data_IF_399295639815
#
_entry.id   IF_399295639815
#
_cell.length_a   1.000
_cell.length_b   1.000
_cell.length_c   1.000
_cell.angle_alpha   90.00
_cell.angle_beta   90.00
_cell.angle_gamma   90.00
#
_symmetry.space_group_name_H-M   'P 1'
#
loop_
_entity.id
_entity.type
_entity.pdbx_description
1 polymer ?
#
# COMPACT_ATOMS: atom_id res chain seq x y z
N UNK A 1 14.87 19.20 3.77
CA UNK A 1 14.63 19.19 5.54
C UNK A 1 14.02 17.90 5.85
N UNK A 2 14.75 17.01 7.28
CA UNK A 2 13.79 16.16 7.61
C UNK A 2 14.17 16.64 9.07
N UNK A 3 13.11 16.41 10.00
CA UNK A 3 12.36 16.32 11.26
C UNK A 3 11.32 15.69 11.53
N UNK A 4 10.73 15.62 13.26
CA UNK A 4 9.59 15.21 13.44
C UNK A 4 8.32 16.14 14.70
N UNK A 5 7.12 15.71 14.03
CA UNK A 5 6.29 16.31 14.62
C UNK A 5 6.16 15.92 15.99
N UNK A 6 6.18 16.46 17.31
CA UNK A 6 5.86 16.00 18.29
C UNK A 6 3.98 16.40 18.54
N UNK A 7 3.44 15.00 19.06
CA UNK A 7 2.37 14.98 19.32
C UNK A 7 1.67 14.33 20.28
N UNK A 8 0.75 14.10 21.00
CA UNK A 8 -0.25 13.13 22.05
C UNK A 8 0.18 11.91 21.72
N UNK A 9 -0.31 11.39 22.11
CA UNK A 9 -0.91 9.84 21.69
C UNK A 9 -2.32 10.12 22.26
N UNK A 10 -2.48 10.15 23.08
CA UNK A 10 -4.05 10.51 23.19
C UNK A 10 -4.06 11.73 23.87
N UNK A 11 -4.47 13.01 22.90
CA UNK A 11 -4.89 13.85 23.62
C UNK A 11 -5.63 14.47 24.50
N UNK A 12 -7.06 13.46 24.94
CA UNK A 12 -7.60 13.33 26.14
C UNK A 12 -6.54 13.06 26.98
N UNK A 13 -5.54 12.25 27.46
CA UNK A 13 -4.89 12.53 28.45
C UNK A 13 -3.34 12.16 27.89
N UNK A 14 -2.87 13.67 28.07
CA UNK A 14 -1.31 14.25 27.37
C UNK A 14 -0.31 14.19 28.58
N UNK A 15 -0.42 13.43 29.41
CA UNK A 15 -0.21 12.81 30.70
C UNK A 15 1.03 11.38 29.89
N UNK A 16 -0.33 10.42 29.16
CA UNK A 16 -0.19 9.33 29.36
C UNK A 16 1.12 8.69 27.56
N UNK A 17 1.77 10.22 27.40
CA UNK A 17 2.75 10.39 26.28
C UNK A 17 2.59 10.93 25.03
N UNK A 18 3.64 11.49 24.26
CA UNK A 18 3.92 11.61 23.12
C UNK A 18 4.62 10.83 21.61
N UNK A 19 3.86 11.18 20.50
CA UNK A 19 4.90 10.26 19.77
C UNK A 19 5.48 11.38 18.83
N UNK A 20 6.51 10.74 18.03
CA UNK A 20 7.25 11.53 16.86
C UNK A 20 6.94 11.03 15.30
N UNK A 21 6.48 12.10 14.86
CA UNK A 21 5.87 11.68 13.42
C UNK A 21 6.48 12.38 12.65
N UNK A 22 7.86 11.03 12.07
CA UNK A 22 8.42 11.63 11.02
C UNK A 22 8.04 12.50 9.28
N UNK A 23 8.76 13.20 9.19
CA UNK A 23 8.29 14.04 8.49
C UNK A 23 9.68 14.44 7.42
N UNK A 24 9.29 14.81 5.94
CA UNK A 24 10.36 14.85 5.15
C UNK A 24 9.70 16.53 4.33
N UNK A 25 10.66 17.33 3.90
CA UNK A 25 10.07 18.55 2.85
C UNK A 25 11.19 18.73 1.90
N UNK A 26 10.67 18.35 0.85
CA UNK A 26 11.73 18.75 -0.20
C UNK A 26 11.01 20.39 -0.76
N UNK A 27 11.93 21.55 -0.49
CA UNK A 27 11.77 22.67 -0.69
C UNK A 27 11.87 23.13 -2.24
N UNK A 28 11.06 24.10 -2.39
CA UNK A 28 10.97 24.33 -3.77
C UNK A 28 11.77 24.70 -4.61
N UNK A 29 12.68 24.57 -5.65
CA UNK A 29 13.47 24.87 -6.67
C UNK A 29 12.88 25.80 -7.07
N UNK A 30 11.86 26.56 -7.51
CA UNK A 30 11.64 28.01 -8.19
C UNK A 30 12.14 29.37 -7.17
N UNK A 31 12.29 30.19 -8.03
CA UNK A 31 12.71 31.85 -7.83
C UNK A 31 11.44 32.36 -6.74
N UNK A 32 10.19 31.75 -7.03
CA UNK A 32 8.97 32.39 -6.77
C UNK A 32 7.50 31.37 -6.18
N UNK A 33 8.12 30.59 -5.29
CA UNK A 33 7.10 29.59 -4.64
C UNK A 33 6.04 29.97 -4.11
N UNK A 34 4.75 28.94 -4.48
CA UNK A 34 3.65 30.02 -3.84
C UNK A 34 3.49 28.92 -2.42
N UNK A 35 3.04 29.88 -1.75
CA UNK A 35 3.37 29.44 -0.10
C UNK A 35 2.16 28.66 0.46
N UNK A 36 1.46 27.88 -0.49
CA UNK A 36 0.84 26.61 -0.36
C UNK A 36 1.52 25.36 -0.42
N UNK A 37 2.38 24.42 0.20
CA UNK A 37 2.95 23.72 0.13
C UNK A 37 1.36 22.06 -0.74
N UNK A 38 2.26 20.83 -1.40
CA UNK A 38 1.81 19.98 -1.59
C UNK A 38 2.02 19.10 -0.26
N UNK A 39 0.95 18.24 0.22
CA UNK A 39 1.33 17.53 0.74
C UNK A 39 0.98 16.01 0.70
N UNK A 40 1.66 15.27 0.47
CA UNK A 40 1.35 13.87 -0.24
C UNK A 40 0.52 13.23 1.04
N UNK A 41 -0.53 12.29 1.12
CA UNK A 41 -0.72 11.44 1.88
C UNK A 41 -0.97 10.13 1.21
N UNK A 42 -0.14 9.16 1.79
CA UNK A 42 -0.30 7.93 0.88
C UNK A 42 -1.12 6.96 0.98
N UNK A 43 -1.50 5.63 0.43
CA UNK A 43 -2.51 4.60 0.59
C UNK A 43 -1.81 3.46 1.90
N UNK A 44 -2.63 2.54 1.55
CA UNK A 44 -2.48 0.94 2.37
C UNK A 44 -3.62 0.62 3.04
N UNK A 45 -4.09 1.21 4.26
CA UNK A 45 -3.42 2.40 5.23
C UNK A 45 -1.90 1.69 5.71
N UNK A 46 -0.93 2.12 6.09
CA UNK A 46 0.31 1.70 6.48
C UNK A 46 1.42 1.86 6.01
N UNK A 47 1.32 2.52 4.11
CA UNK A 47 2.42 2.85 3.19
C UNK A 47 2.97 4.42 4.28
N UNK A 48 4.69 3.95 4.27
CA UNK A 48 5.56 5.20 4.23
C UNK A 48 5.73 6.09 3.41
N UNK A 49 6.14 6.92 3.88
CA UNK A 49 6.10 8.59 3.06
C UNK A 49 6.72 8.85 2.46
N UNK A 50 8.12 8.76 3.94
CA UNK A 50 9.64 9.31 4.03
C UNK A 50 10.51 9.44 3.45
N UNK A 51 10.44 6.99 3.76
CA UNK A 51 11.75 6.78 3.20
C UNK A 51 11.82 6.67 1.78
N UNK A 52 10.94 7.29 0.86
CA UNK A 52 10.95 7.46 -0.51
C UNK A 52 11.29 8.75 -0.95
N UNK A 53 11.39 9.63 -0.25
CA UNK A 53 11.81 11.28 -0.56
C UNK A 53 12.93 11.22 -1.21
N UNK A 54 14.42 10.80 -1.48
CA UNK A 54 15.12 10.69 -1.65
C UNK A 54 14.43 10.31 -3.81
N UNK A 55 14.25 8.93 -3.48
CA UNK A 55 13.93 8.61 -4.70
C UNK A 55 12.66 9.95 -5.72
N UNK A 56 11.95 10.68 -4.71
CA UNK A 56 10.93 11.35 -5.56
C UNK A 56 11.57 12.69 -5.60
N UNK A 57 13.11 13.32 -4.73
CA UNK A 57 13.66 13.93 -4.80
C UNK A 57 14.30 13.89 -6.97
N UNK A 58 14.40 13.02 -7.46
CA UNK A 58 14.87 13.45 -8.30
C UNK A 58 13.87 12.90 -9.52
N UNK A 59 12.33 12.64 -9.09
CA UNK A 59 11.66 12.40 -10.25
C UNK A 59 11.29 13.00 -10.86
N UNK A 60 11.07 13.17 -12.13
CA UNK A 60 10.66 14.06 -12.88
C UNK A 60 8.99 14.25 -12.93
N UNK A 61 8.50 13.40 -12.11
CA UNK A 61 6.69 13.80 -11.93
C UNK A 61 6.75 14.84 -11.04
N UNK A 62 7.27 14.48 -9.72
CA UNK A 62 7.52 15.56 -8.59
C UNK A 62 8.41 16.64 -8.88
N UNK A 63 9.44 17.17 -9.90
CA UNK A 63 10.08 17.62 -10.45
C UNK A 63 9.16 19.13 -10.38
N UNK A 64 8.13 18.91 -11.27
CA UNK A 64 7.36 19.97 -11.73
C UNK A 64 6.41 20.45 -10.68
N UNK A 65 6.05 20.03 -9.72
CA UNK A 65 5.51 20.33 -8.54
C UNK A 65 6.44 21.26 -7.62
N UNK A 66 7.72 20.47 -7.48
CA UNK A 66 8.31 21.36 -6.58
C UNK A 66 8.85 22.45 -7.02
N UNK A 67 8.76 22.30 -8.42
CA UNK A 67 9.33 24.18 -9.23
C UNK A 67 8.39 24.84 -8.51
N UNK A 68 6.96 24.62 -7.88
CA UNK A 68 6.21 25.80 -7.99
C UNK A 68 5.68 26.06 -6.18
N UNK A 69 6.19 24.80 -5.51
CA UNK A 69 5.68 24.98 -4.13
C UNK A 69 6.89 23.89 -3.66
N UNK A 70 6.25 24.01 -2.13
CA UNK A 70 7.63 23.00 -1.19
C UNK A 70 6.34 21.50 -1.39
N UNK A 71 7.24 20.74 -1.17
CA UNK A 71 6.60 19.22 -1.22
C UNK A 71 6.53 18.87 0.47
N UNK A 72 5.80 18.21 0.91
CA UNK A 72 5.76 17.68 2.40
C UNK A 72 5.16 15.98 2.37
N UNK A 73 6.29 15.32 2.85
CA UNK A 73 5.81 14.38 3.06
C UNK A 73 6.06 13.99 4.76
N UNK A 74 5.03 13.28 4.63
CA UNK A 74 5.02 12.67 6.46
C UNK A 74 4.62 11.04 6.72
N UNK A 75 4.86 10.55 7.69
CA UNK A 75 4.66 8.68 8.08
C UNK A 75 3.46 9.39 8.80
N UNK A 76 2.19 8.55 8.53
CA UNK A 76 1.56 8.61 9.63
C UNK A 76 1.82 8.29 11.41
N UNK A 77 0.62 8.51 12.37
CA UNK A 77 1.28 7.60 13.34
C UNK A 77 0.98 5.98 13.77
N UNK A 78 2.26 5.34 13.79
CA UNK A 78 2.53 3.90 13.91
C UNK A 78 2.87 3.46 12.37
N UNK A 79 3.25 4.29 11.58
CA UNK A 79 3.76 3.80 10.32
C UNK A 79 5.46 4.77 9.64
N UNK A 80 5.95 3.49 9.16
CA UNK A 80 7.61 3.75 8.78
C UNK A 80 8.38 4.33 9.87
N UNK A 81 8.93 5.59 9.97
CA UNK A 81 9.50 5.91 10.59
C UNK A 81 8.74 7.02 12.13
N UNK A 82 7.60 7.26 12.07
CA UNK A 82 6.56 7.22 12.88
C UNK A 82 6.37 6.45 14.11
N UNK A 83 6.20 7.12 15.28
CA UNK A 83 6.22 5.85 16.28
C UNK A 83 4.92 5.83 16.63
N UNK A 84 4.50 4.50 17.10
CA UNK A 84 5.27 3.67 17.77
C UNK A 84 5.64 2.64 16.58
N UNK A 85 6.63 2.21 16.74
CA UNK A 85 7.13 1.25 15.39
C UNK A 85 6.38 -0.45 15.56
N UNK A 86 5.92 -0.33 15.12
CA UNK A 86 4.69 -1.78 14.74
C UNK A 86 5.27 -2.65 14.60
N UNK A 87 5.22 -3.88 15.09
CA UNK A 87 5.52 -5.37 14.85
C UNK A 87 6.06 -5.60 13.15
N UNK A 88 7.62 -5.63 13.11
CA UNK A 88 8.30 -5.80 11.58
C UNK A 88 7.52 -7.21 11.84
N UNK A 89 8.02 -8.21 12.58
CA UNK A 89 7.89 -9.84 12.74
C UNK A 89 6.49 -9.91 12.09
N UNK A 90 4.90 -9.56 12.66
CA UNK A 90 4.10 -9.48 11.67
C UNK A 90 4.13 -9.37 10.43
N UNK A 91 4.90 -8.92 9.38
CA UNK A 91 5.24 -7.98 8.76
C UNK A 91 5.72 -9.29 7.72
N UNK A 92 6.98 -10.02 8.21
CA UNK A 92 7.72 -10.86 7.90
C UNK A 92 6.55 -12.11 7.66
N UNK A 93 5.93 -12.84 9.01
CA UNK A 93 4.80 -13.99 8.86
C UNK A 93 4.24 -13.28 7.82
N UNK A 94 3.65 -12.24 8.04
CA UNK A 94 2.39 -12.10 6.54
C UNK A 94 2.80 -12.46 5.20
N UNK A 95 4.00 -11.90 5.12
CA UNK A 95 4.58 -12.25 3.71
C UNK A 95 4.74 -14.00 3.25
N UNK A 96 5.47 -14.32 3.87
CA UNK A 96 5.51 -15.68 4.30
C UNK A 96 4.97 -16.80 3.93
N UNK A 97 3.61 -15.99 4.48
CA UNK A 97 2.74 -17.48 4.18
C UNK A 97 2.34 -16.72 2.78
N UNK A 98 2.65 -16.27 1.59
CA UNK A 98 2.32 -16.24 0.36
C UNK A 98 3.20 -17.14 -0.16
N UNK A 99 4.59 -17.56 0.64
CA UNK A 99 5.19 -18.65 -0.16
C UNK A 99 5.33 -20.30 -0.05
N UNK A 100 4.87 -19.84 1.55
CA UNK A 100 5.37 -21.43 2.06
C UNK A 100 3.91 -22.56 1.77
N UNK A 101 3.54 -22.42 0.48
CA UNK A 101 1.94 -23.22 0.01
C UNK A 101 1.36 -23.83 1.56
N UNK A 102 0.67 -22.99 2.23
CA UNK A 102 0.04 -23.69 3.21
C UNK A 102 -1.36 -23.38 3.01
N UNK A 103 -2.01 -24.24 3.53
CA UNK A 103 -3.69 -24.52 3.40
C UNK A 103 -4.18 -23.09 3.82
N UNK A 104 -5.21 -22.86 3.55
CA UNK A 104 -5.85 -21.79 3.80
C UNK A 104 -5.99 -21.57 5.18
N UNK A 105 -6.18 -22.58 6.36
CA UNK A 105 -6.92 -23.00 7.36
C UNK A 105 -5.37 -22.62 8.40
N UNK A 106 -3.94 -23.30 7.85
CA UNK A 106 -2.63 -22.92 8.06
C UNK A 106 -2.41 -21.32 8.10
N UNK A 107 -2.82 -20.92 7.37
CA UNK A 107 -1.94 -19.34 6.21
C UNK A 107 -3.01 -18.41 7.17
N UNK A 108 -4.16 -18.51 7.83
CA UNK A 108 -4.91 -18.12 8.42
C UNK A 108 -4.73 -18.32 9.98
N UNK A 109 -4.04 -18.98 10.94
CA UNK A 109 -3.98 -19.51 12.31
C UNK A 109 -2.64 -18.77 12.05
N UNK A 110 -1.67 -18.76 11.27
CA UNK A 110 -0.34 -17.80 11.60
C UNK A 110 -0.70 -16.60 11.48
N UNK A 111 -1.19 -16.11 10.76
CA UNK A 111 -1.73 -14.83 10.46
C UNK A 111 -2.02 -13.86 11.77
N UNK A 112 -3.30 -14.84 12.14
CA UNK A 112 -3.67 -14.66 13.61
C UNK A 112 -2.97 -14.80 14.67
N UNK A 113 -1.92 -15.69 14.69
CA UNK A 113 -1.18 -15.79 15.54
C UNK A 113 -0.23 -14.46 16.01
N UNK A 114 0.46 -14.09 14.93
CA UNK A 114 1.37 -13.21 14.29
C UNK A 114 0.42 -12.14 15.11
N UNK A 115 -0.64 -11.63 14.74
CA UNK A 115 -1.55 -10.50 14.71
C UNK A 115 -2.01 -10.37 16.41
N UNK A 116 -2.07 -11.31 17.07
CA UNK A 116 -1.98 -11.49 18.63
C UNK A 116 -0.69 -11.33 19.38
N UNK A 117 0.37 -11.87 18.86
CA UNK A 117 1.52 -11.51 19.28
C UNK A 117 1.99 -10.15 19.50
N UNK A 118 1.62 -9.41 18.05
CA UNK A 118 2.12 -7.88 17.91
C UNK A 118 1.20 -7.42 18.96
N UNK A 119 0.03 -7.51 18.88
CA UNK A 119 -1.08 -6.82 20.29
C UNK A 119 -0.43 -6.98 20.94
N UNK A 120 -0.61 -8.59 21.52
CA UNK A 120 0.03 -8.31 23.21
C UNK A 120 1.19 -7.43 23.67
N UNK A 121 1.94 -7.44 22.70
CA UNK A 121 3.52 -6.67 22.73
C UNK A 121 2.85 -5.43 22.65
N UNK A 122 2.68 -4.57 21.36
CA UNK A 122 2.44 -3.18 21.45
C UNK A 122 1.32 -2.72 22.87
N UNK A 123 0.62 -4.06 23.45
CA UNK A 123 -0.52 -3.25 24.30
C UNK A 123 0.13 -3.63 25.93
N UNK A 124 1.59 -4.25 26.27
CA UNK A 124 2.47 -4.10 27.29
C UNK A 124 3.34 -3.13 27.39
N UNK A 125 3.59 -2.27 26.04
CA UNK A 125 4.37 -1.00 25.94
C UNK A 125 3.14 0.10 26.15
N UNK A 126 2.02 -0.11 26.29
CA UNK A 126 1.10 1.11 26.91
C UNK A 126 0.13 1.71 25.54
N UNK A 127 0.74 0.92 24.47
CA UNK A 127 -0.37 1.42 23.64
C UNK A 127 -1.73 1.66 23.12
N UNK A 128 -1.96 2.78 23.16
CA UNK A 128 -3.24 3.36 23.27
C UNK A 128 -4.22 2.74 21.70
N UNK A 129 -4.38 1.36 21.00
CA UNK A 129 -4.54 1.00 19.77
C UNK A 129 -6.18 2.18 19.28
N UNK A 130 -6.72 2.39 20.08
CA UNK A 130 -8.17 3.51 19.55
C UNK A 130 -7.25 4.52 19.22
N UNK A 131 -6.32 5.07 19.29
CA UNK A 131 -5.69 6.47 18.71
C UNK A 131 -4.91 6.25 17.06
N UNK A 132 -5.03 4.93 16.66
CA UNK A 132 -4.59 4.71 15.62
C UNK A 132 -5.65 4.43 14.38
N UNK A 133 -6.29 6.07 14.03
CA UNK A 133 -7.04 5.73 12.91
C UNK A 133 -7.09 7.84 12.43
N UNK A 134 -8.25 7.19 10.97
CA UNK A 134 -8.45 8.42 10.23
C UNK A 134 -8.63 9.79 10.34
N UNK A 135 -9.34 9.88 11.73
CA UNK A 135 -9.65 11.08 12.78
C UNK A 135 -8.58 11.62 13.04
N UNK A 136 -7.94 10.77 14.15
CA UNK A 136 -6.73 11.19 15.04
C UNK A 136 -5.34 11.52 14.05
N UNK A 137 -5.04 10.84 12.89
CA UNK A 137 -4.45 11.57 12.01
C UNK A 137 -4.67 12.56 11.14
N UNK A 138 -5.80 12.60 10.90
CA UNK A 138 -6.34 14.25 9.95
C UNK A 138 -6.02 15.47 11.39
N UNK A 139 -5.73 15.36 13.04
CA UNK A 139 -5.59 15.86 13.61
C UNK A 139 -4.10 16.29 13.54
N UNK A 140 -3.50 15.34 14.01
CA UNK A 140 -1.96 15.48 13.26
C UNK A 140 -1.28 16.30 12.29
N UNK A 141 -2.19 15.89 10.99
CA UNK A 141 -1.95 16.51 9.21
C UNK A 141 -2.10 17.84 9.70
N UNK A 142 -3.37 18.57 10.79
CA UNK A 142 -3.25 19.97 10.94
C UNK A 142 -2.66 20.57 12.32
N UNK A 143 -2.06 19.53 12.94
CA UNK A 143 -1.01 20.09 14.20
C UNK A 143 0.33 20.26 12.61
N UNK A 144 0.88 19.23 11.92
CA UNK A 144 1.86 19.36 11.03
C UNK A 144 1.94 20.74 10.20
N UNK A 145 0.83 21.06 9.70
CA UNK A 145 0.43 22.43 8.63
C UNK A 145 0.75 23.79 10.13
N UNK A 146 0.54 23.68 10.91
CA UNK A 146 0.40 24.39 12.41
C UNK A 146 2.00 24.41 12.40
N UNK A 147 2.58 23.61 13.01
CA UNK A 147 3.89 23.79 12.96
C UNK A 147 4.56 24.50 12.72
N UNK A 148 4.65 23.84 11.10
CA UNK A 148 5.55 24.33 9.78
C UNK A 148 5.13 25.50 9.82
N UNK A 149 3.95 26.07 9.97
CA UNK A 149 3.53 27.84 10.22
C UNK A 149 2.58 27.98 8.52
N UNK A 150 2.76 26.85 7.78
CA UNK A 150 1.73 27.19 6.84
C UNK A 150 0.06 27.80 7.07
N UNK A 151 -0.32 28.73 6.33
CA UNK A 151 -1.30 29.26 6.50
C UNK A 151 -2.72 28.13 5.70
N UNK A 152 -2.29 27.44 4.82
CA UNK A 152 -3.15 26.99 4.12
C UNK A 152 -1.70 25.82 3.05
N UNK A 153 -2.49 24.84 2.97
CA UNK A 153 -1.72 23.47 1.92
C UNK A 153 -2.79 23.30 1.03
N UNK A 154 -2.26 22.10 0.16
CA UNK A 154 -2.97 21.33 -1.00
C UNK A 154 -2.60 19.70 -0.34
N UNK A 155 -3.43 19.36 -0.18
CA UNK A 155 -3.27 17.73 -0.41
C UNK A 155 -3.67 16.74 -1.44
N UNK A 156 -2.81 15.89 -1.28
CA UNK A 156 -2.85 14.72 -2.55
C UNK A 156 -2.89 13.45 -1.79
N UNK A 157 -4.16 13.06 -1.80
CA UNK A 157 -4.51 11.54 -1.69
C UNK A 157 -4.39 10.46 -2.40
N UNK A 158 -3.66 9.63 -1.94
CA UNK A 158 -3.81 8.54 -3.04
C UNK A 158 -4.36 6.76 -2.43
N UNK A 159 -5.10 6.05 -2.86
CA UNK A 159 -5.17 5.15 -2.30
C UNK A 159 -6.65 5.13 -0.68
N UNK A 160 -5.94 5.03 0.06
CA UNK A 160 -6.17 5.14 1.30
C UNK A 160 -6.19 6.99 1.97
N UNK A 161 -4.86 7.17 1.25
CA UNK A 161 -4.71 8.53 1.37
C UNK A 161 -5.76 9.59 1.11
N UNK A 162 -7.05 9.01 0.09
CA UNK A 162 -7.84 9.57 0.14
C UNK A 162 -8.91 10.14 0.99
N UNK A 163 -8.91 8.57 1.75
CA UNK A 163 -9.98 8.44 3.18
C UNK A 163 -9.29 9.47 3.68
N UNK A 164 -8.15 9.59 4.34
CA UNK A 164 -7.58 10.35 5.20
C UNK A 164 -7.64 11.98 4.48
N UNK A 165 -7.91 12.30 3.81
CA UNK A 165 -8.17 13.22 2.71
C UNK A 165 -8.92 13.95 3.09
N UNK A 166 -10.16 13.03 2.71
CA UNK A 166 -11.87 13.31 2.95
C UNK A 166 -11.83 13.24 4.54
N UNK A 167 -10.83 12.65 5.60
CA UNK A 167 -11.28 13.11 7.04
C UNK A 167 -10.96 13.82 7.40
N UNK A 168 -9.74 14.63 7.11
CA UNK A 168 -9.33 16.10 7.15
C UNK A 168 -10.45 16.96 6.39
N UNK A 169 -11.04 17.03 5.57
CA UNK A 169 -12.02 18.00 4.74
C UNK A 169 -13.39 18.15 5.79
N UNK A 170 -13.62 16.69 6.24
CA UNK A 170 -14.89 16.68 7.41
C UNK A 170 -14.43 17.02 8.70
N UNK A 171 -13.50 17.13 8.86
CA UNK A 171 -12.94 17.49 10.67
C UNK A 171 -12.04 18.68 10.65
N UNK A 172 -11.33 18.94 9.51
CA UNK A 172 -10.17 20.15 9.86
C UNK A 172 -10.54 20.52 8.34
N UNK A 173 -11.39 21.15 7.95
CA UNK A 173 -11.37 22.36 6.77
C UNK A 173 -10.39 23.05 6.60
N UNK A 174 -10.53 24.22 7.79
CA UNK A 174 -9.34 25.21 7.68
C UNK A 174 -7.90 24.46 7.69
N UNK A 175 -7.46 25.59 6.54
CA UNK A 175 -6.15 25.50 6.16
C UNK A 175 -6.08 24.36 4.63
N UNK A 176 -7.32 23.87 4.31
CA UNK A 176 -6.82 23.27 2.89
C UNK A 176 -7.44 24.30 1.95
N UNK A 177 -6.76 24.58 1.07
CA UNK A 177 -6.72 24.90 -0.17
C UNK A 177 -7.27 23.95 -1.70
N UNK A 178 -6.80 23.60 -1.49
CA UNK A 178 -7.35 22.32 -2.70
C UNK A 178 -6.73 20.86 -2.09
N UNK A 179 -7.76 19.99 -2.40
CA UNK A 179 -7.81 18.24 -2.29
C UNK A 179 -7.58 17.50 -3.87
N UNK A 180 -6.70 16.71 -3.66
CA UNK A 180 -6.54 15.79 -5.11
C UNK A 180 -6.55 14.71 -4.49
N UNK A 181 -7.78 13.49 -5.28
CA UNK A 181 -8.38 12.47 -4.46
C UNK A 181 -7.89 11.31 -5.68
N UNK A 182 -6.71 10.53 -6.21
CA UNK A 182 -6.24 9.39 -6.73
C UNK A 182 -6.68 8.69 -6.08
N UNK A 183 -7.25 7.59 -7.13
CA UNK A 183 -8.11 6.15 -6.74
C UNK A 183 -9.13 6.64 -5.40
N UNK A 184 -9.89 7.27 -5.61
CA UNK A 184 -10.35 7.87 -4.39
C UNK A 184 -11.60 6.44 -3.62
N UNK A 185 -11.29 6.12 -2.13
CA UNK A 185 -11.61 5.56 -0.93
C UNK A 185 -13.17 6.26 -0.28
N UNK A 186 -14.29 6.53 -0.35
CA UNK A 186 -14.83 6.73 0.50
C UNK A 186 -14.84 6.34 1.89
N UNK A 187 -15.14 7.26 2.85
CA UNK A 187 -15.23 6.61 4.05
C UNK A 187 -16.56 5.46 4.32
N UNK A 188 -17.16 5.68 3.72
CA UNK A 188 -19.03 4.80 3.87
C UNK A 188 -18.50 3.39 3.09
N UNK A 189 -17.23 3.35 2.34
CA UNK A 189 -17.17 2.31 1.25
C UNK A 189 -16.18 0.66 2.15
N UNK A 190 -17.09 0.10 2.56
CA UNK A 190 -16.61 -1.20 3.04
C UNK A 190 -15.85 -2.49 2.68
N UNK A 191 -14.62 -1.62 1.65
CA UNK A 191 -13.64 -2.21 0.95
C UNK A 191 -12.64 -3.89 1.16
N UNK A 192 -12.94 -3.75 2.02
CA UNK A 192 -12.44 -5.24 2.38
C UNK A 192 -13.68 -6.46 2.07
N UNK A 193 -14.72 -5.94 2.48
CA UNK A 193 -15.85 -6.77 1.57
C UNK A 193 -15.95 -6.56 0.31
N UNK A 194 -15.82 -5.14 -0.64
CA UNK A 194 -16.14 -5.42 -1.57
C UNK A 194 -14.50 -5.84 -2.93
N UNK A 195 -13.70 -5.46 -2.02
CA UNK A 195 -12.25 -6.25 -2.66
C UNK A 195 -12.47 -7.25 -3.43
N UNK A 196 -12.84 -8.23 -2.85
CA UNK A 196 -13.06 -9.61 -4.06
C UNK A 196 -13.82 -9.49 -5.32
N UNK A 197 -15.19 -8.83 -4.97
CA UNK A 197 -16.17 -8.84 -6.53
C UNK A 197 -15.54 -7.76 -7.07
N UNK A 198 -14.48 -6.38 -6.74
CA UNK A 198 -13.35 -5.48 -7.54
C UNK A 198 -12.82 -6.28 -8.35
N UNK A 199 -12.09 -7.46 -7.41
CA UNK A 199 -11.01 -7.88 -8.40
C UNK A 199 -11.09 -8.81 -9.64
N UNK A 200 -12.47 -9.50 -8.71
CA UNK A 200 -13.33 -10.70 -10.06
C UNK A 200 -13.81 -9.27 -11.31
N UNK A 201 -13.98 -8.29 -10.68
CA UNK A 201 -14.97 -7.04 -12.03
C UNK A 201 -13.36 -6.68 -13.06
N UNK A 202 -12.50 -6.41 -12.23
CA UNK A 202 -11.08 -6.13 -13.00
C UNK A 202 -10.37 -7.09 -13.91
N UNK A 203 -10.17 -8.20 -13.03
CA UNK A 203 -9.71 -9.88 -14.46
C UNK A 203 -11.10 -9.71 -15.17
N UNK A 204 -12.12 -9.76 -15.01
CA UNK A 204 -12.56 -9.96 -16.27
C UNK A 204 -12.72 -8.79 -17.35
N UNK A 205 -12.57 -7.78 -16.91
CA UNK A 205 -12.29 -6.78 -17.91
C UNK A 205 -10.74 -6.70 -18.58
N UNK A 206 -9.88 -7.94 -18.15
CA UNK A 206 -8.74 -8.52 -18.63
C UNK A 206 -9.14 -9.85 -19.95
N UNK A 207 -10.08 -10.02 -19.64
CA UNK A 207 -10.36 -11.21 -20.45
C UNK A 207 -11.14 -10.66 -21.48
N UNK A 208 -11.68 -9.88 -21.39
CA UNK A 208 -13.24 -9.35 -22.13
C UNK A 208 -12.47 -7.99 -23.26
N UNK A 209 -11.04 -7.70 -23.19
CA UNK A 209 -10.33 -7.17 -23.82
C UNK A 209 -9.33 -7.86 -24.90
N UNK A 210 -8.99 -8.96 -24.41
CA UNK A 210 -8.12 -10.12 -24.79
C UNK A 210 -8.87 -10.50 -26.04
N UNK A 211 -10.44 -11.02 -25.65
CA UNK A 211 -11.45 -11.46 -26.45
C UNK A 211 -12.18 -10.48 -27.58
N UNK A 212 -12.10 -9.13 -27.58
CA UNK A 212 -12.10 -8.31 -28.31
C UNK A 212 -11.15 -7.64 -29.23
N UNK A 213 -9.45 -8.18 -28.79
CA UNK A 213 -8.36 -7.51 -29.52
C UNK A 213 -8.11 -9.17 -30.37
N UNK A 214 -8.31 -9.02 -31.88
CA UNK A 214 -7.74 -9.96 -32.70
C UNK A 214 -6.78 -10.30 -32.41
N UNK A 215 -5.78 -10.00 -31.91
CA UNK A 215 -4.09 -10.57 -31.86
C UNK A 215 -4.11 -11.29 -30.44
N UNK A 216 -4.75 -10.67 -29.58
CA UNK A 216 -5.19 -11.74 -28.21
C UNK A 216 -5.94 -12.74 -28.54
N UNK A 217 -6.94 -12.33 -28.74
CA UNK A 217 -7.81 -13.23 -28.96
C UNK A 217 -7.28 -14.66 -29.50
N UNK A 218 -6.57 -14.17 -30.96
CA UNK A 218 -5.70 -15.66 -31.41
C UNK A 218 -4.55 -16.16 -30.76
N UNK A 219 -3.80 -15.46 -29.39
CA UNK A 219 -3.13 -15.81 -28.92
C UNK A 219 -3.09 -16.78 -27.74
N UNK A 220 -4.62 -16.16 -27.21
CA UNK A 220 -5.11 -16.90 -25.64
C UNK A 220 -6.66 -16.96 -26.00
N UNK A 221 -7.07 -18.17 -27.19
CA UNK A 221 -8.47 -18.21 -27.40
C UNK A 221 -9.36 -18.95 -26.23
N UNK A 222 -8.80 -19.34 -24.86
CA UNK A 222 -9.55 -19.85 -24.30
C UNK A 222 -9.17 -19.07 -22.75
N UNK A 223 -8.62 -18.13 -22.41
CA UNK A 223 -7.79 -17.38 -21.70
C UNK A 223 -8.53 -17.17 -20.11
N UNK A 224 -9.69 -16.98 -20.19
CA UNK A 224 -11.08 -16.82 -19.11
C UNK A 224 -11.06 -18.79 -18.62
N UNK A 225 -10.58 -19.59 -19.26
CA UNK A 225 -11.17 -20.91 -18.68
C UNK A 225 -9.57 -21.65 -18.31
N UNK A 226 -8.90 -20.98 -19.53
CA UNK A 226 -7.31 -21.60 -19.17
C UNK A 226 -6.81 -21.13 -17.50
N UNK A 227 -7.53 -19.73 -17.34
CA UNK A 227 -7.19 -19.53 -15.83
C UNK A 227 -7.40 -20.16 -14.74
N UNK A 228 -9.28 -20.36 -14.98
CA UNK A 228 -9.08 -20.97 -13.99
C UNK A 228 -8.69 -22.64 -13.80
N UNK A 229 -8.84 -23.43 -15.15
CA UNK A 229 -8.45 -24.62 -14.63
C UNK A 229 -6.64 -24.13 -14.35
N UNK A 230 -5.81 -23.46 -14.66
CA UNK A 230 -4.96 -23.07 -13.68
C UNK A 230 -4.84 -23.00 -12.54
N UNK A 231 -5.78 -22.39 -11.57
CA UNK A 231 -5.91 -22.56 -10.29
C UNK A 231 -6.38 -23.74 -9.45
N UNK A 232 -7.51 -24.53 -10.25
CA UNK A 232 -7.54 -25.90 -10.00
C UNK A 232 -6.30 -26.33 -9.92
N UNK A 233 -5.19 -26.36 -10.35
CA UNK A 233 -4.08 -27.40 -10.99
C UNK A 233 -3.36 -27.12 -9.85
N UNK A 234 -3.19 -25.82 -9.57
CA UNK A 234 -1.86 -25.52 -8.94
C UNK A 234 -2.63 -25.53 -7.29
N UNK A 235 -4.07 -25.36 -6.70
CA UNK A 235 -4.20 -26.03 -5.53
C UNK A 235 -4.14 -27.18 -5.20
N UNK A 236 -4.05 -28.13 -6.03
CA UNK A 236 -3.73 -29.56 -6.48
C UNK A 236 -2.66 -30.21 -6.36
N UNK A 237 -1.43 -29.04 -6.99
CA UNK A 237 0.19 -29.60 -7.18
C UNK A 237 0.66 -28.23 -7.90
N UNK A 238 0.71 -27.98 -7.20
CA UNK A 238 1.72 -26.13 -6.73
C UNK A 238 3.33 -26.63 -7.32
N UNK A 239 3.34 -25.64 -7.99
CA UNK A 239 5.00 -25.11 -8.25
C UNK A 239 6.23 -24.87 -7.43
N UNK A 240 6.78 -25.75 -7.09
CA UNK A 240 7.90 -25.33 -6.06
C UNK A 240 9.42 -25.03 -6.91
N UNK A 241 9.77 -23.86 -6.32
CA UNK A 241 10.79 -23.82 -6.92
C UNK A 241 11.44 -23.20 -6.21
N UNK A 242 13.20 -23.12 -6.16
CA UNK A 242 14.74 -22.67 -5.40
C UNK A 242 14.60 -21.46 -5.54
N UNK A 243 15.06 -20.77 -4.85
CA UNK A 243 15.21 -19.46 -4.72
C UNK A 243 16.68 -19.35 -4.31
N UNK A 244 17.36 -18.65 -5.07
CA UNK A 244 19.00 -18.05 -4.41
C UNK A 244 18.90 -16.75 -3.29
N UNK A 245 17.95 -15.99 -3.00
CA UNK A 245 17.57 -15.09 -1.66
C UNK A 245 17.27 -16.12 -0.63
N UNK A 246 18.22 -16.22 0.00
CA UNK A 246 18.21 -16.36 1.21
C UNK A 246 17.34 -15.56 2.17
N UNK A 247 17.80 -14.37 2.03
CA UNK A 247 17.64 -13.54 2.99
C UNK A 247 16.05 -13.01 2.99
N UNK A 248 15.23 -12.96 1.35
CA UNK A 248 13.90 -12.88 1.38
C UNK A 248 13.05 -14.21 1.56
N UNK A 249 14.27 -15.49 1.00
CA UNK A 249 13.52 -16.69 1.35
C UNK A 249 14.45 -17.60 2.50
N UNK A 250 14.05 -17.44 3.61
CA UNK A 250 14.72 -18.24 4.41
C UNK A 250 15.45 -20.08 4.11
N UNK A 251 13.96 -20.50 3.37
CA UNK A 251 13.93 -21.44 3.48
C UNK A 251 14.01 -22.43 1.75
N UNK A 252 14.69 -21.58 1.37
CA UNK A 252 15.47 -20.93 -0.32
C UNK A 252 14.55 -21.80 -1.17
N UNK A 253 12.91 -21.47 -0.83
CA UNK A 253 12.06 -22.66 -1.58
C UNK A 253 10.63 -20.98 -1.72
N UNK A 254 10.28 -21.26 -2.89
CA UNK A 254 8.69 -21.06 -2.88
C UNK A 254 7.66 -21.57 -3.25
N UNK A 255 6.64 -21.97 -3.11
CA UNK A 255 5.73 -22.67 -3.72
C UNK A 255 4.83 -22.46 -4.55
N UNK A 256 4.26 -21.67 -5.53
CA UNK A 256 3.29 -21.17 -6.30
C UNK A 256 2.34 -21.83 -6.24
N UNK A 257 1.44 -21.79 -5.33
CA UNK A 257 -0.28 -22.31 -4.94
C UNK A 257 -1.07 -21.49 -6.16
N UNK A 258 -2.39 -21.37 -6.01
CA UNK A 258 -3.44 -20.62 -6.46
C UNK A 258 -3.28 -19.36 -5.59
N UNK A 259 -3.01 -19.53 -4.33
CA UNK A 259 -3.34 -18.10 -4.03
C UNK A 259 -1.98 -17.52 -4.06
N UNK A 260 -1.00 -17.33 -4.34
CA UNK A 260 0.38 -16.70 -4.82
C UNK A 260 -0.08 -16.44 -6.55
N UNK A 261 -0.45 -17.32 -7.28
CA UNK A 261 -1.23 -16.71 -8.34
C UNK A 261 -2.30 -16.07 -8.97
N UNK A 262 -3.49 -15.78 -7.78
CA UNK A 262 -4.21 -14.76 -7.26
C UNK A 262 -3.71 -13.21 -6.91
N UNK A 263 -2.35 -13.53 -6.03
CA UNK A 263 -1.76 -12.38 -5.37
C UNK A 263 -1.21 -11.64 -6.57
N UNK A 264 -0.40 -12.56 -7.21
CA UNK A 264 0.15 -11.94 -8.40
C UNK A 264 -0.98 -10.93 -9.49
N UNK A 265 -1.57 -11.85 -9.87
CA UNK A 265 -2.61 -11.03 -10.54
C UNK A 265 -3.38 -9.68 -9.99
N UNK A 266 -3.25 -10.13 -8.93
CA UNK A 266 -3.96 -8.69 -8.37
C UNK A 266 -3.49 -7.51 -7.97
N UNK A 267 -1.77 -7.77 -7.70
CA UNK A 267 -0.97 -6.80 -7.93
C UNK A 267 -0.60 -6.79 -8.92
N UNK A 268 -0.50 -7.07 -9.86
CA UNK A 268 -0.64 -6.55 -11.39
C UNK A 268 -1.07 -6.12 -12.25
N UNK A 269 -2.60 -6.21 -11.61
CA UNK A 269 -3.62 -5.13 -11.96
C UNK A 269 -3.86 -3.39 -11.28
N UNK A 270 -2.71 -3.40 -10.67
CA UNK A 270 -1.97 -2.30 -10.32
C UNK A 270 -1.00 -1.20 -11.48
N UNK A 271 -0.55 -1.99 -11.73
CA UNK A 271 0.52 -1.69 -12.96
C UNK A 271 -0.34 -1.61 -14.41
N UNK A 272 -0.08 -0.51 -15.06
CA UNK A 272 -0.50 -0.42 -16.03
C UNK A 272 0.29 -0.95 -17.71
N UNK A 273 1.58 -1.14 -17.28
CA UNK A 273 2.03 -1.64 -18.60
C UNK A 273 2.22 -3.32 -18.04
N UNK A 274 1.64 -4.12 -16.64
CA UNK A 274 1.95 -4.87 -16.33
C UNK A 274 0.64 -5.61 -16.84
N UNK A 275 -0.45 -5.04 -16.64
CA UNK A 275 -1.89 -5.27 -17.45
C UNK A 275 -2.00 -6.43 -18.66
N UNK A 276 -1.33 -5.78 -19.97
CA UNK A 276 -1.52 -6.20 -21.16
C UNK A 276 -0.42 -7.55 -20.69
N UNK A 277 0.18 -7.88 -19.98
CA UNK A 277 1.12 -9.53 -19.82
C UNK A 277 0.49 -10.23 -19.24
N UNK A 278 -1.00 -10.09 -18.79
CA UNK A 278 -1.29 -10.84 -17.48
C UNK A 278 -1.98 -12.34 -18.51
N UNK A 279 -2.23 -11.87 -19.64
CA UNK A 279 -2.69 -13.31 -20.78
C UNK A 279 -1.33 -14.04 -20.70
N UNK A 280 -0.66 -13.54 -21.19
CA UNK A 280 1.14 -14.33 -21.34
C UNK A 280 1.42 -14.89 -19.94
N UNK A 281 1.34 -13.86 -18.90
CA UNK A 281 1.34 -14.70 -17.97
C UNK A 281 0.66 -15.89 -16.89
N UNK A 282 -0.23 -16.01 -17.79
CA UNK A 282 -0.98 -17.56 -17.01
C UNK A 282 -0.95 -18.17 -18.12
N UNK A 283 -0.70 -17.90 -19.21
CA UNK A 283 -0.14 -19.13 -20.19
C UNK A 283 1.21 -19.69 -19.59
N UNK A 284 2.25 -18.63 -19.48
CA UNK A 284 3.38 -19.37 -18.85
C UNK A 284 3.78 -19.93 -18.15
N UNK A 285 2.75 -19.72 -16.72
CA UNK A 285 2.89 -20.06 -15.83
C UNK A 285 2.05 -21.47 -15.73
N UNK A 286 0.92 -21.71 -16.52
CA UNK A 286 0.35 -22.93 -17.04
C UNK A 286 1.68 -24.03 -17.63
N UNK A 287 2.20 -23.63 -18.51
CA UNK A 287 3.44 -23.95 -19.22
C UNK A 287 4.43 -24.50 -18.93
N UNK A 288 4.50 -24.28 -17.18
CA UNK A 288 5.56 -23.98 -16.12
C UNK A 288 7.05 -23.67 -16.74
N UNK A 289 6.88 -22.46 -17.54
CA UNK A 289 8.04 -21.90 -18.15
C UNK A 289 9.22 -21.18 -16.40
N UNK A 290 10.61 -22.02 -16.52
CA UNK A 290 11.21 -21.42 -15.47
C UNK A 290 11.48 -20.23 -15.63
N UNK A 291 11.42 -19.59 -15.89
CA UNK A 291 11.90 -18.24 -16.22
C UNK A 291 10.88 -17.13 -15.77
N UNK A 292 9.58 -17.57 -16.00
CA UNK A 292 8.28 -16.32 -15.76
C UNK A 292 8.30 -17.02 -13.99
N UNK A 293 8.12 -18.20 -14.04
CA UNK A 293 7.99 -18.75 -12.28
C UNK A 293 8.94 -17.91 -11.57
N UNK A 294 10.42 -17.89 -11.57
CA UNK A 294 11.08 -17.15 -10.89
C UNK A 294 11.35 -15.53 -11.13
N UNK A 295 10.63 -15.02 -11.61
CA UNK A 295 9.86 -13.59 -11.87
C UNK A 295 8.87 -13.39 -10.64
N UNK A 296 7.61 -14.46 -10.85
CA UNK A 296 7.00 -13.97 -9.76
C UNK A 296 7.09 -13.32 -8.26
#
# INVERSE_FOLDING_TARGET
>A
DCGALVVYENRDRPAEGTLHLAVAILRSTGEAPAPDPLVLLTGGPGTWSVINTPGRATSLFWSRYRQQRDLVFFDQRGTGYSEPTFCRAMNVAFAHVLYEGLSPAEARARKVAATRSCYATMKARGVDFSRYNSATSARDLDDLRQALGYDAWNLLGASYGTRLALTAMRDRPRGLRSVILDSALPPTARWWVEQPSNFHRALHRVFDRCAADPACQAAFPTLEADMYALLDRLEQQPIRVTMSDTTRFPDGQVVIDDALLLASLFNGLYNRHFIPLLPLLIQEVAARNPHVIRAL
#
